data_IF_013698941773
#
_entry.id   IF_013698941773
#
_cell.length_a   1.000
_cell.length_b   1.000
_cell.length_c   1.000
_cell.angle_alpha   90.00
_cell.angle_beta   90.00
_cell.angle_gamma   90.00
#
_symmetry.space_group_name_H-M   'P 1'
#
loop_
_entity.id
_entity.type
_entity.pdbx_description
1 polymer ?
#
# COMPACT_ATOMS: atom_id res chain seq x y z
N UNK A 1 21.85 28.53 7.52
CA UNK A 1 21.11 27.83 6.15
C UNK A 1 19.89 27.28 7.12
N UNK A 2 18.91 27.66 6.73
CA UNK A 2 17.38 26.92 7.70
C UNK A 2 16.91 26.08 6.66
N UNK A 3 16.95 25.56 5.66
CA UNK A 3 16.15 24.91 4.82
C UNK A 3 16.35 23.38 5.21
N UNK A 4 17.22 22.34 6.11
CA UNK A 4 17.21 21.15 6.01
C UNK A 4 15.91 20.76 7.26
N UNK A 5 15.55 21.56 8.17
CA UNK A 5 14.79 21.09 9.74
C UNK A 5 13.34 20.76 9.19
N UNK A 6 13.03 21.77 8.47
CA UNK A 6 11.33 21.20 7.59
C UNK A 6 10.86 20.91 6.86
N UNK A 7 11.84 20.19 5.93
CA UNK A 7 11.67 19.29 5.10
C UNK A 7 11.47 17.77 5.58
N UNK A 8 12.48 17.56 6.52
CA UNK A 8 12.22 16.17 7.24
C UNK A 8 11.24 15.53 8.37
N UNK A 9 10.61 17.32 8.83
CA UNK A 9 9.50 16.88 9.77
C UNK A 9 8.32 16.73 9.01
N UNK A 10 8.04 17.76 7.42
CA UNK A 10 6.96 17.63 6.94
C UNK A 10 6.68 16.10 6.18
N UNK A 11 8.18 15.92 5.72
CA UNK A 11 8.08 14.00 5.27
C UNK A 11 7.79 13.02 6.16
N UNK A 12 7.87 13.26 7.31
CA UNK A 12 7.06 12.33 8.80
C UNK A 12 6.02 12.55 8.85
N UNK A 13 5.37 13.61 8.74
CA UNK A 13 4.10 13.81 8.83
C UNK A 13 3.27 13.62 7.73
N UNK A 14 4.21 13.61 6.93
CA UNK A 14 2.92 13.27 5.31
C UNK A 14 2.92 11.45 5.48
N UNK A 15 4.03 11.06 6.06
CA UNK A 15 3.95 9.30 5.89
C UNK A 15 3.04 9.03 7.44
N UNK A 16 3.24 9.32 8.16
CA UNK A 16 1.79 9.06 9.17
C UNK A 16 0.74 9.47 9.14
N UNK A 17 -0.01 10.80 8.09
CA UNK A 17 -0.76 11.22 7.98
C UNK A 17 -1.84 10.04 6.68
N UNK A 18 -0.97 9.71 5.85
CA UNK A 18 -1.02 8.82 4.82
C UNK A 18 -1.74 7.65 4.76
N UNK A 19 -0.43 7.27 6.22
CA UNK A 19 -0.65 5.43 6.54
C UNK A 19 -2.29 5.64 7.59
N UNK A 20 -2.54 6.68 8.60
CA UNK A 20 -3.79 6.59 8.74
C UNK A 20 -4.75 6.81 7.78
N UNK A 21 -4.88 7.63 7.11
CA UNK A 21 -5.85 8.02 6.09
C UNK A 21 -6.03 6.15 5.33
N UNK A 22 -5.11 5.57 5.27
CA UNK A 22 -4.83 4.09 4.91
C UNK A 22 -5.79 3.54 5.71
N UNK A 23 -5.37 3.33 6.96
CA UNK A 23 -6.05 2.56 8.11
C UNK A 23 -7.80 2.79 8.27
N UNK A 24 -7.92 3.84 7.85
CA UNK A 24 -9.63 4.44 8.10
C UNK A 24 -10.11 3.95 7.05
N UNK A 25 -9.49 3.83 5.62
CA UNK A 25 -10.22 3.25 4.18
C UNK A 25 -10.37 1.45 4.32
N UNK A 26 -8.74 1.29 5.33
CA UNK A 26 -8.86 -0.38 5.72
C UNK A 26 -10.18 -0.83 6.31
N UNK A 27 -10.45 -0.33 7.69
CA UNK A 27 -11.61 -0.56 7.77
C UNK A 27 -11.35 -2.11 8.88
N UNK A 28 -10.53 -2.06 9.43
CA UNK A 28 -9.99 -3.52 9.83
C UNK A 28 -9.55 -4.55 8.90
N UNK A 29 -9.33 -4.19 7.81
CA UNK A 29 -9.03 -4.92 6.46
C UNK A 29 -7.82 -4.93 6.82
N UNK A 30 -6.85 -5.98 6.76
CA UNK A 30 -5.41 -6.12 6.46
C UNK A 30 -4.44 -5.76 5.32
N UNK A 31 -3.30 -5.40 5.83
CA UNK A 31 -2.69 -4.36 4.85
C UNK A 31 -1.62 -5.09 4.28
N UNK A 32 -1.09 -5.54 3.01
CA UNK A 32 0.15 -6.02 2.41
C UNK A 32 1.25 -4.98 1.46
N UNK A 33 2.52 -5.26 1.65
CA UNK A 33 3.23 -4.16 -0.15
C UNK A 33 2.99 -5.68 -0.77
N UNK A 34 2.73 -5.22 -2.11
CA UNK A 34 3.14 -6.23 -3.25
C UNK A 34 4.69 -5.88 -3.59
N UNK A 35 5.52 -6.92 -3.49
CA UNK A 35 6.53 -6.80 -3.89
C UNK A 35 7.55 -5.86 -3.23
N UNK A 36 8.95 -5.77 -3.41
CA UNK A 36 9.82 -4.90 -3.08
C UNK A 36 9.77 -3.70 -3.53
N UNK A 37 9.36 -2.82 -2.88
CA UNK A 37 9.51 -1.25 -3.27
C UNK A 37 10.18 -0.76 -1.63
N UNK A 38 10.94 -0.15 -1.70
CA UNK A 38 11.53 0.27 -0.55
C UNK A 38 10.79 1.35 0.11
N UNK A 39 10.03 2.16 -0.62
CA UNK A 39 9.78 3.50 -0.51
C UNK A 39 7.96 3.03 0.32
N UNK A 40 7.64 1.41 0.65
CA UNK A 40 6.76 1.40 1.26
C UNK A 40 6.87 1.00 2.25
N UNK A 41 7.80 0.39 2.62
CA UNK A 41 8.41 0.07 4.05
C UNK A 41 8.29 1.02 5.35
N UNK A 42 8.25 2.31 4.75
CA UNK A 42 8.01 3.54 5.91
C UNK A 42 6.48 3.63 6.24
N UNK A 43 6.02 3.77 4.70
CA UNK A 43 4.24 3.49 5.47
C UNK A 43 3.62 2.07 5.18
N UNK A 44 4.58 1.29 5.68
CA UNK A 44 4.12 -0.24 5.80
C UNK A 44 4.02 -0.15 7.82
N UNK A 45 5.44 0.50 8.36
CA UNK A 45 5.58 0.42 9.20
C UNK A 45 4.43 1.40 10.22
N UNK A 46 4.04 2.94 9.83
CA UNK A 46 3.10 3.53 11.04
C UNK A 46 1.95 2.69 10.47
N UNK A 47 1.21 1.86 9.35
CA UNK A 47 0.53 1.17 9.10
C UNK A 47 0.45 -0.28 10.09
N UNK A 48 1.36 -1.14 9.87
CA UNK A 48 1.92 -1.98 10.92
C UNK A 48 1.40 -1.67 12.23
N UNK A 49 1.69 -0.65 12.77
CA UNK A 49 1.81 -0.17 14.31
C UNK A 49 0.22 0.37 14.58
N UNK A 50 0.01 0.96 13.87
CA UNK A 50 -1.81 1.11 13.90
C UNK A 50 -2.83 -0.38 13.77
N UNK A 51 -2.84 -1.35 12.85
CA UNK A 51 -3.11 -2.65 13.24
C UNK A 51 -2.69 -3.41 14.17
N UNK A 52 -1.54 -2.70 14.89
CA UNK A 52 -1.03 -3.98 16.14
C UNK A 52 -0.22 -5.28 14.94
N UNK A 53 0.08 -5.18 14.45
CA UNK A 53 0.27 -6.38 12.85
C UNK A 53 1.43 -6.26 12.26
N UNK A 54 3.02 -7.23 11.73
CA UNK A 54 3.41 -6.96 11.16
C UNK A 54 3.08 -6.22 9.14
N UNK A 55 2.97 -5.75 8.80
CA UNK A 55 2.85 -5.53 7.49
C UNK A 55 3.39 -6.13 6.67
N UNK A 56 2.59 -7.60 5.90
CA UNK A 56 3.51 -8.65 5.18
C UNK A 56 3.62 -8.05 4.12
N UNK A 57 4.35 -8.69 3.21
CA UNK A 57 5.44 -8.36 2.12
C UNK A 57 5.14 -9.95 0.97
N UNK A 58 4.14 -9.32 0.43
CA UNK A 58 3.09 -10.55 -0.77
C UNK A 58 4.02 -10.55 -2.03
N UNK A 59 4.03 -11.21 -2.81
CA UNK A 59 4.56 -11.49 -4.19
C UNK A 59 3.61 -12.00 -4.99
N UNK A 60 2.15 -12.39 -4.76
CA UNK A 60 1.07 -12.67 -5.25
C UNK A 60 0.13 -12.30 -4.64
N UNK A 61 -0.83 -11.53 -5.44
CA UNK A 61 -2.65 -10.51 -4.41
C UNK A 61 -2.99 -12.01 -4.02
N UNK A 62 -3.78 -11.58 -3.50
CA UNK A 62 -4.75 -12.85 -2.62
C UNK A 62 -5.75 -12.10 -1.86
N UNK A 63 -6.66 -12.47 -1.34
CA UNK A 63 -7.76 -12.56 -0.93
C UNK A 63 -8.05 -11.43 0.20
N UNK A 64 -7.20 -12.02 1.10
CA UNK A 64 -7.42 -11.51 2.10
C UNK A 64 -6.73 -10.10 3.04
N UNK A 65 -6.41 -9.51 1.86
CA UNK A 65 -5.34 -8.30 1.91
C UNK A 65 -5.76 -6.98 0.99
N UNK A 66 -5.77 -5.63 1.65
CA UNK A 66 -5.58 -4.91 0.41
C UNK A 66 -4.07 -4.91 0.24
N UNK A 67 -3.92 -4.43 -1.08
CA UNK A 67 -2.41 -3.84 -1.44
C UNK A 67 -1.91 -2.89 -1.53
N UNK A 68 -0.33 -2.34 -0.75
CA UNK A 68 -0.27 -1.39 -1.03
C UNK A 68 0.78 -1.22 -2.30
N UNK A 69 0.49 -0.23 -3.50
CA UNK A 69 1.21 -0.79 -5.09
C UNK A 69 1.55 0.93 -5.91
N UNK A 70 2.19 0.92 -6.48
CA UNK A 70 2.52 1.65 -7.52
C UNK A 70 1.98 1.73 -8.74
N UNK A 71 1.48 2.78 -9.48
CA UNK A 71 1.20 2.57 -10.84
C UNK A 71 1.86 1.75 -11.80
N UNK A 72 2.78 2.00 -12.55
CA UNK A 72 3.50 0.97 -12.66
C UNK A 72 3.65 -0.66 -12.20
N UNK A 73 3.25 -1.19 -10.78
CA UNK A 73 2.71 -2.22 -10.64
C UNK A 73 1.62 -3.00 -11.26
N UNK A 74 0.37 -1.47 -11.21
CA UNK A 74 -0.59 -1.66 -11.35
C UNK A 74 -0.80 -2.29 -12.97
N UNK A 75 -0.04 -1.45 -14.03
CA UNK A 75 -0.33 -1.65 -15.46
C UNK A 75 -0.15 -3.42 -15.64
N UNK A 76 0.85 -4.35 -14.66
CA UNK A 76 0.53 -5.56 -15.11
C UNK A 76 -0.51 -6.83 -14.10
N UNK A 77 -1.56 -6.00 -13.96
CA UNK A 77 -2.74 -6.82 -13.51
C UNK A 77 -4.07 -6.40 -14.47
N UNK A 78 -5.22 -7.60 -14.88
CA UNK A 78 -6.31 -6.63 -15.72
C UNK A 78 -7.68 -6.27 -15.01
N UNK A 79 -7.43 -6.97 -13.45
CA UNK A 79 -8.68 -6.63 -12.73
C UNK A 79 -7.81 -5.87 -11.30
N UNK A 80 -8.72 -5.21 -10.83
CA UNK A 80 -8.53 -4.25 -9.15
C UNK A 80 -9.11 -3.31 -9.33
N UNK A 81 -9.62 -2.88 -7.90
CA UNK A 81 -10.30 -1.20 -7.25
C UNK A 81 -9.13 -0.31 -6.42
N UNK A 82 -8.91 0.58 -7.29
CA UNK A 82 -8.18 1.44 -6.20
C UNK A 82 -9.05 2.30 -5.60
N UNK A 83 -8.76 1.64 -3.96
CA UNK A 83 -9.50 2.17 -2.94
C UNK A 83 -9.58 3.50 -2.44
N UNK A 84 -7.54 4.11 -2.70
CA UNK A 84 -6.93 4.79 -2.41
C UNK A 84 -5.91 5.31 -2.93
N UNK A 85 -5.73 6.49 -3.07
CA UNK A 85 -4.07 7.51 -4.09
C UNK A 85 -3.75 8.42 -3.38
N UNK A 86 -2.58 8.23 -3.48
CA UNK A 86 -2.00 9.30 -2.76
C UNK A 86 -0.85 10.03 -3.37
N UNK A 87 -0.09 11.14 -3.32
CA UNK A 87 1.59 11.16 -4.35
C UNK A 87 2.91 11.30 -2.95
N UNK A 88 3.64 10.43 -3.15
CA UNK A 88 4.89 10.96 -2.25
C UNK A 88 5.38 11.95 -2.44
N UNK A 89 5.56 12.89 -1.80
CA UNK A 89 6.19 14.34 -1.81
C UNK A 89 7.80 14.39 -2.39
N UNK A 90 8.38 13.45 -2.66
CA UNK A 90 9.92 13.11 -2.75
C UNK A 90 9.87 12.61 -4.28
N UNK A 91 9.04 12.14 -4.65
CA UNK A 91 9.41 12.06 -5.98
C UNK A 91 7.70 11.26 -6.95
N UNK A 92 8.25 11.80 -8.50
CA UNK A 92 6.49 11.54 -9.03
C UNK A 92 6.23 10.34 -9.49
N UNK A 93 5.76 9.50 -7.84
CA UNK A 93 4.74 8.21 -7.84
C UNK A 93 4.23 8.65 -6.63
N UNK A 94 3.51 8.35 -7.31
CA UNK A 94 1.39 7.38 -6.70
C UNK A 94 1.96 5.99 -6.17
N UNK A 95 1.20 6.72 -5.03
CA UNK A 95 0.93 4.83 -4.27
C UNK A 95 -0.64 4.46 -4.11
N UNK A 96 -1.05 3.47 -4.21
CA UNK A 96 -2.50 2.97 -4.56
C UNK A 96 -2.31 1.95 -3.50
N UNK A 97 -3.66 2.00 -2.89
CA UNK A 97 -4.27 1.32 -2.15
C UNK A 97 -5.44 0.63 -2.54
N UNK A 98 -4.96 -0.34 -3.38
CA UNK A 98 -6.26 -1.76 -4.42
C UNK A 98 -6.53 -2.94 -3.57
N UNK A 99 -7.72 -3.27 -3.86
CA UNK A 99 -8.52 -4.41 -3.82
C UNK A 99 -8.38 -4.88 -5.08
N UNK A 100 -8.31 -6.31 -4.95
CA UNK A 100 -8.29 -7.73 -5.96
C UNK A 100 -9.27 -7.79 -6.34
N UNK A 101 -10.26 -8.40 -7.11
CA UNK A 101 -11.80 -9.07 -7.13
C UNK A 101 -11.12 -10.77 -6.30
N UNK A 102 -12.00 -11.33 -6.05
CA UNK A 102 -12.52 -12.85 -5.60
C UNK A 102 -11.97 -13.39 -6.88
N UNK A 103 -10.44 -13.95 -7.28
CA UNK A 103 -10.99 -15.18 -8.69
C UNK A 103 -11.50 -16.44 -8.17
N UNK A 104 -12.62 -16.33 -8.31
CA UNK A 104 -13.25 -17.53 -8.36
C UNK A 104 -12.32 -18.29 -8.44
N UNK A 105 -12.58 -19.13 -8.04
CA UNK A 105 -11.30 -20.65 -8.40
C UNK A 105 -12.04 -21.43 -9.48
N UNK A 106 -11.94 -20.87 -10.43
CA UNK A 106 -11.95 -21.64 -11.98
C UNK A 106 -11.15 -22.12 -12.29
N UNK A 107 -11.12 -23.67 -12.23
CA UNK A 107 -10.72 -24.96 -12.62
C UNK A 107 -9.07 -25.27 -12.58
N UNK A 108 -8.73 -25.99 -11.15
CA UNK A 108 -7.90 -26.84 -11.16
C UNK A 108 -8.80 -28.13 -11.17
N UNK A 109 -9.45 -28.33 -12.37
CA UNK A 109 -10.72 -29.66 -11.99
C UNK A 109 -9.86 -30.12 -13.46
N UNK A 110 -8.76 -30.10 -13.94
CA UNK A 110 -8.33 -30.93 -15.13
C UNK A 110 -6.87 -31.09 -15.21
N UNK A 111 -5.85 -32.49 -14.89
CA UNK A 111 -6.15 -33.61 -15.26
C UNK A 111 -5.36 -34.10 -14.79
#
# INVERSE_FOLDING_TARGET
MPYRYYVEDNLENHKKEMSQNILEIADGRRVAIYQKAPVYFEYAYYIGVGQNEIVQRLKVPGESYLYLMDDNLLTSFEEYTVLYRFKVRYKEYWINLVEFPEKEASDASAE
#
